data_IF_076478304138
#
_entry.id   IF_076478304138
#
_cell.length_a   1.000
_cell.length_b   1.000
_cell.length_c   1.000
_cell.angle_alpha   90.00
_cell.angle_beta   90.00
_cell.angle_gamma   90.00
#
_symmetry.space_group_name_H-M   'P 1'
#
loop_
_entity.id
_entity.type
_entity.pdbx_description
1 polymer ?
#
# COMPACT_ATOMS: atom_id res chain seq x y z
N UNK A 1 30.88 4.09 10.49
CA UNK A 1 32.12 3.50 10.44
C UNK A 1 33.30 3.61 9.88
N UNK A 2 33.30 3.58 8.64
CA UNK A 2 34.52 4.32 8.10
C UNK A 2 34.65 4.92 8.29
N UNK A 3 33.85 6.13 8.11
CA UNK A 3 34.91 7.67 8.43
C UNK A 3 34.94 7.83 10.26
N UNK A 4 34.21 7.07 10.88
CA UNK A 4 34.72 7.22 13.04
C UNK A 4 36.18 6.42 12.89
N UNK A 5 36.41 5.41 12.26
CA UNK A 5 37.30 4.23 12.31
C UNK A 5 38.39 5.47 11.70
N UNK A 6 38.49 6.40 10.32
CA UNK A 6 39.46 6.60 9.86
C UNK A 6 40.29 8.33 10.69
N UNK A 7 39.36 8.45 11.79
CA UNK A 7 39.89 9.55 12.64
C UNK A 7 40.99 9.32 13.19
N UNK A 8 41.21 7.76 13.81
CA UNK A 8 42.06 7.54 14.82
C UNK A 8 42.56 6.61 14.31
N UNK A 9 42.54 5.58 13.13
CA UNK A 9 43.34 4.61 12.42
C UNK A 9 43.52 4.36 10.98
N UNK A 10 44.96 3.88 10.76
CA UNK A 10 44.90 3.41 8.83
C UNK A 10 45.63 2.21 8.76
N UNK A 11 45.01 1.82 7.86
CA UNK A 11 45.70 0.41 7.18
C UNK A 11 45.14 -0.01 5.61
N UNK A 12 46.63 -0.41 5.12
CA UNK A 12 45.75 -1.13 3.53
C UNK A 12 44.81 -2.26 3.81
N UNK A 13 43.38 -1.87 3.11
CA UNK A 13 42.25 -2.58 2.84
C UNK A 13 41.03 -2.02 3.81
N UNK A 14 41.35 -0.84 5.03
CA UNK A 14 40.63 -0.85 5.90
C UNK A 14 38.99 -0.67 5.00
N UNK A 15 39.03 -0.13 3.97
CA UNK A 15 37.62 0.12 3.61
C UNK A 15 37.06 -1.35 3.11
N UNK A 16 37.82 -2.34 2.74
CA UNK A 16 37.26 -3.46 2.46
C UNK A 16 37.00 -4.44 3.98
N UNK A 17 38.10 -4.53 4.89
CA UNK A 17 37.76 -5.28 5.73
C UNK A 17 36.72 -4.63 6.73
N UNK A 18 36.45 -3.30 6.71
CA UNK A 18 34.93 -2.90 7.82
C UNK A 18 33.73 -3.72 6.65
N UNK A 19 33.59 -3.13 5.66
CA UNK A 19 32.33 -3.41 4.65
C UNK A 19 32.31 -5.12 5.25
N UNK A 20 33.73 -5.94 4.93
CA UNK A 20 33.49 -7.59 5.38
C UNK A 20 32.99 -7.82 6.55
N UNK A 21 33.10 -6.82 7.72
CA UNK A 21 33.36 -6.70 9.41
C UNK A 21 31.46 -6.87 9.47
N UNK A 22 30.91 -5.92 8.40
CA UNK A 22 29.24 -5.09 8.56
C UNK A 22 28.65 -6.15 7.74
N UNK A 23 28.95 -6.94 6.88
CA UNK A 23 28.51 -7.53 6.24
C UNK A 23 28.08 -9.14 7.32
N UNK A 24 29.04 -9.18 7.87
CA UNK A 24 29.45 -11.12 8.81
C UNK A 24 28.08 -10.28 10.15
N UNK A 25 27.92 -9.26 10.31
CA UNK A 25 27.38 -8.57 11.59
C UNK A 25 25.51 -9.05 11.20
N UNK A 26 25.06 -10.27 11.84
CA UNK A 26 23.45 -10.52 11.97
C UNK A 26 23.22 -9.47 12.46
N UNK A 27 22.94 -8.60 13.18
CA UNK A 27 22.08 -7.64 13.98
C UNK A 27 22.06 -6.31 12.48
N UNK A 28 23.56 -5.96 11.92
CA UNK A 28 23.27 -5.13 10.64
C UNK A 28 22.97 -5.86 9.78
N UNK A 29 22.95 -7.05 9.27
CA UNK A 29 22.19 -7.87 8.32
C UNK A 29 20.59 -8.15 8.69
N UNK A 30 20.39 -8.24 9.82
CA UNK A 30 18.77 -8.41 10.12
C UNK A 30 18.14 -6.85 10.31
N UNK A 31 18.86 -5.67 10.58
CA UNK A 31 18.41 -4.35 10.25
C UNK A 31 18.33 -3.67 9.32
N UNK A 32 19.68 -4.14 8.30
CA UNK A 32 19.50 -3.15 6.63
C UNK A 32 18.17 -3.90 6.02
N UNK A 33 17.62 -3.30 5.53
CA UNK A 33 17.18 -3.87 4.42
C UNK A 33 17.65 -3.85 2.83
N UNK A 34 17.81 -5.03 2.76
CA UNK A 34 19.00 -5.05 1.34
C UNK A 34 17.99 -4.56 0.12
N UNK A 35 18.82 -3.08 0.00
CA UNK A 35 18.47 -2.39 -1.32
C UNK A 35 18.89 -3.40 -2.94
N UNK A 36 18.18 -5.03 -3.00
CA UNK A 36 18.27 -5.76 -3.98
C UNK A 36 18.45 -4.16 -5.12
N UNK A 37 19.05 -5.58 -6.16
CA UNK A 37 18.98 -4.50 -7.42
C UNK A 37 17.51 -4.25 -7.82
N UNK A 38 17.55 -3.50 -9.01
CA UNK A 38 16.05 -2.93 -9.52
C UNK A 38 15.09 -4.53 -9.71
N UNK A 39 13.97 -4.80 -9.03
CA UNK A 39 13.00 -5.79 -9.79
C UNK A 39 12.89 -5.43 -11.07
N UNK A 40 12.81 -6.81 -11.73
CA UNK A 40 12.40 -6.69 -13.13
C UNK A 40 11.77 -5.50 -13.61
N UNK A 41 11.74 -4.94 -15.08
CA UNK A 41 10.95 -3.75 -15.67
C UNK A 41 9.17 -4.09 -14.76
N UNK A 42 9.13 -2.92 -14.05
CA UNK A 42 7.62 -2.58 -13.30
C UNK A 42 6.89 -3.17 -14.52
N UNK A 43 5.78 -4.09 -14.71
CA UNK A 43 4.65 -4.00 -15.62
C UNK A 43 3.77 -3.23 -14.58
N UNK A 44 3.92 -1.78 -15.13
CA UNK A 44 2.68 -1.25 -14.94
C UNK A 44 1.37 -1.20 -15.52
N UNK A 45 0.35 -1.66 -14.75
CA UNK A 45 -0.82 -1.74 -15.65
C UNK A 45 -1.43 -1.01 -16.31
N UNK A 46 -2.31 -0.99 -17.31
CA UNK A 46 -2.34 -0.23 -18.43
C UNK A 46 -3.18 1.10 -17.81
N UNK A 47 -2.64 2.41 -18.05
CA UNK A 47 -3.03 3.86 -17.60
C UNK A 47 -4.85 3.61 -18.22
N UNK A 48 -5.50 3.89 -17.07
CA UNK A 48 -6.83 4.37 -17.12
C UNK A 48 -7.43 5.15 -18.52
N UNK A 49 -8.32 5.20 -19.00
CA UNK A 49 -8.56 6.44 -20.13
C UNK A 49 -9.28 7.38 -19.83
N UNK A 50 -10.07 6.78 -19.00
CA UNK A 50 -11.55 7.53 -17.71
C UNK A 50 -11.20 7.60 -16.80
N UNK A 51 -11.91 9.12 -15.75
CA UNK A 51 -11.50 9.17 -14.41
C UNK A 51 -12.53 8.28 -13.81
N UNK A 52 -12.29 7.40 -12.50
CA UNK A 52 -13.11 6.37 -11.61
C UNK A 52 -13.36 5.00 -12.64
N UNK A 53 -12.15 5.13 -13.35
CA UNK A 53 -12.34 3.36 -14.08
C UNK A 53 -12.20 2.49 -13.42
N UNK A 54 -10.49 2.81 -13.14
CA UNK A 54 -9.92 1.80 -12.01
C UNK A 54 -9.00 2.70 -11.43
N UNK A 55 -9.73 1.78 -9.37
CA UNK A 55 -9.48 2.38 -8.65
C UNK A 55 -8.57 1.84 -7.54
N UNK A 56 -7.68 1.98 -6.80
CA UNK A 56 -7.04 1.46 -5.90
C UNK A 56 -7.48 1.95 -4.70
N UNK A 57 -7.76 0.83 -3.56
CA UNK A 57 -8.06 0.61 -2.12
C UNK A 57 -7.33 -0.34 -1.37
N UNK A 58 -7.39 0.88 0.01
CA UNK A 58 -6.46 0.27 1.33
C UNK A 58 -6.96 0.58 2.10
N UNK A 59 -6.86 -0.28 3.40
CA UNK A 59 -7.43 0.26 4.29
C UNK A 59 -6.25 0.68 6.15
N UNK A 60 -5.76 1.78 5.91
CA UNK A 60 -5.06 2.70 7.27
C UNK A 60 -6.06 2.02 8.59
N UNK A 61 -5.41 0.96 9.01
CA UNK A 61 -5.93 0.55 10.73
C UNK A 61 -4.92 1.15 11.77
N UNK A 62 -5.80 0.70 12.68
CA UNK A 62 -5.01 0.74 14.20
C UNK A 62 -4.30 2.48 14.64
N UNK A 63 -5.39 3.09 14.01
CA UNK A 63 -5.31 4.80 14.22
C UNK A 63 -5.40 5.01 15.63
N UNK A 64 -5.56 6.21 15.65
CA UNK A 64 -5.67 6.91 17.26
C UNK A 64 -7.16 6.85 17.41
N UNK A 65 -8.25 6.54 18.31
CA UNK A 65 -9.41 6.48 18.16
C UNK A 65 -10.38 7.54 18.33
N UNK A 66 -10.95 8.43 17.38
CA UNK A 66 -11.39 9.42 17.38
C UNK A 66 -12.44 9.81 18.62
N UNK A 67 -13.11 11.13 18.93
CA UNK A 67 -14.08 10.78 19.85
C UNK A 67 -15.29 10.08 19.28
N UNK A 68 -15.68 10.17 18.11
CA UNK A 68 -17.18 9.53 17.44
C UNK A 68 -17.04 7.93 17.14
N UNK A 69 -15.37 7.67 17.59
CA UNK A 69 -15.55 6.32 17.92
C UNK A 69 -14.59 5.95 16.58
N UNK A 70 -14.05 6.13 15.76
CA UNK A 70 -13.34 6.06 14.12
C UNK A 70 -11.89 5.61 14.63
N UNK A 71 -11.22 4.51 13.89
CA UNK A 71 -9.95 3.85 14.70
C UNK A 71 -9.25 3.26 12.89
N UNK A 72 -10.12 3.51 12.07
CA UNK A 72 -9.31 3.04 10.88
C UNK A 72 -9.50 4.34 9.58
N UNK A 73 -9.45 4.10 8.45
CA UNK A 73 -9.79 5.27 7.37
C UNK A 73 -9.47 4.15 6.09
N UNK A 74 -10.79 4.34 4.69
CA UNK A 74 -10.69 3.23 4.25
C UNK A 74 -10.70 4.51 2.80
N UNK A 75 -9.39 3.95 2.06
CA UNK A 75 -8.58 4.93 1.48
C UNK A 75 -8.81 4.42 -0.10
N UNK A 76 -9.07 5.44 -0.91
CA UNK A 76 -9.91 4.87 -2.43
C UNK A 76 -9.11 6.07 -3.16
N UNK A 77 -8.56 5.36 -4.42
CA UNK A 77 -8.17 6.30 -4.99
C UNK A 77 -8.17 6.19 -6.32
N UNK A 78 -8.68 7.15 -7.32
CA UNK A 78 -8.67 7.11 -8.60
C UNK A 78 -7.34 7.05 -9.18
N UNK A 79 -7.06 6.00 -9.83
CA UNK A 79 -5.80 5.66 -10.81
C UNK A 79 -5.54 6.53 -11.84
N UNK A 80 -6.35 7.33 -12.44
CA UNK A 80 -6.04 8.17 -13.46
C UNK A 80 -6.16 9.46 -13.05
N UNK A 81 -6.75 9.99 -12.16
CA UNK A 81 -6.62 11.74 -11.69
C UNK A 81 -6.34 11.51 -10.81
N UNK A 82 -5.30 10.63 -9.75
CA UNK A 82 -5.03 10.42 -8.34
C UNK A 82 -6.07 11.16 -7.73
N UNK A 83 -7.14 11.16 -7.44
CA UNK A 83 -8.24 11.47 -6.87
C UNK A 83 -8.46 10.91 -5.53
N UNK A 84 -8.36 11.35 -4.57
CA UNK A 84 -8.29 10.31 -3.39
C UNK A 84 -9.82 10.84 -2.57
N UNK A 85 -10.81 9.41 -1.81
CA UNK A 85 -11.48 9.58 -1.12
C UNK A 85 -10.89 8.78 0.28
N UNK A 86 -11.34 9.39 1.64
CA UNK A 86 -11.04 9.02 2.73
C UNK A 86 -12.08 8.88 3.74
N UNK A 87 -12.71 7.71 3.93
CA UNK A 87 -13.60 7.26 4.73
C UNK A 87 -13.24 6.96 6.17
N UNK A 88 -13.96 7.87 7.03
CA UNK A 88 -13.61 7.46 7.95
C UNK A 88 -14.23 6.50 8.47
N UNK A 89 -13.89 5.16 9.13
CA UNK A 89 -14.52 3.75 9.33
C UNK A 89 -13.95 3.13 10.62
N UNK A 90 -14.68 2.28 11.03
CA UNK A 90 -13.97 1.10 12.35
C UNK A 90 -13.72 0.02 12.00
N UNK A 91 -12.61 -0.72 12.43
CA UNK A 91 -12.16 -1.55 11.94
C UNK A 91 -13.13 -2.76 12.46
N UNK A 92 -14.15 -2.72 13.48
CA UNK A 92 -15.24 -3.86 13.46
C UNK A 92 -16.21 -4.09 12.78
N UNK A 93 -15.98 -2.61 11.94
CA UNK A 93 -17.69 -2.54 10.54
C UNK A 93 -17.28 -3.92 9.82
N UNK A 94 -18.53 -4.41 10.19
CA UNK A 94 -19.13 -5.66 9.03
C UNK A 94 -19.01 -5.26 7.75
N UNK A 95 -18.94 -6.04 6.83
CA UNK A 95 -19.00 -5.98 5.46
C UNK A 95 -20.41 -5.14 4.42
N UNK A 96 -21.46 -5.54 5.40
CA UNK A 96 -22.80 -5.11 5.03
C UNK A 96 -22.62 -3.37 5.32
N UNK A 97 -21.91 -2.63 5.99
CA UNK A 97 -22.29 -0.97 6.80
C UNK A 97 -20.97 -1.00 5.38
N UNK A 98 -20.08 -1.74 5.23
CA UNK A 98 -18.89 -1.04 4.77
C UNK A 98 -19.20 -1.40 2.92
N UNK A 99 -19.97 -2.28 2.41
CA UNK A 99 -20.51 -2.27 0.97
C UNK A 99 -21.60 -0.97 0.87
N UNK A 100 -22.87 -0.42 2.24
CA UNK A 100 -23.42 0.56 1.84
C UNK A 100 -22.53 1.59 1.77
N UNK A 101 -21.68 1.69 2.26
CA UNK A 101 -20.90 3.13 2.53
C UNK A 101 -20.10 3.32 1.57
N UNK A 102 -19.69 2.16 0.89
CA UNK A 102 -19.04 2.19 -0.67
C UNK A 102 -19.91 2.87 -1.86
N UNK A 103 -20.95 2.33 -1.56
CA UNK A 103 -22.30 2.31 -2.53
C UNK A 103 -22.77 3.51 -2.79
N UNK A 104 -22.96 4.62 -1.35
CA UNK A 104 -23.19 5.90 -1.11
C UNK A 104 -22.13 6.87 -1.31
N UNK A 105 -20.83 6.83 -0.78
CA UNK A 105 -19.65 7.23 -1.35
C UNK A 105 -18.95 7.48 -2.41
N UNK A 106 -18.97 5.76 -3.17
CA UNK A 106 -18.31 6.29 -3.98
C UNK A 106 -19.26 5.70 -5.69
N UNK A 107 -19.87 4.67 -5.20
CA UNK A 107 -20.64 4.67 -6.54
C UNK A 107 -21.81 5.44 -7.25
N UNK A 108 -22.44 6.02 -5.98
CA UNK A 108 -23.64 7.22 -6.37
C UNK A 108 -22.88 8.23 -6.56
N UNK A 109 -21.48 8.55 -6.67
CA UNK A 109 -21.01 9.87 -6.83
C UNK A 109 -20.15 9.72 -8.23
N UNK A 110 -19.51 8.43 -8.27
CA UNK A 110 -18.64 8.44 -9.45
C UNK A 110 -19.16 7.43 -10.90
N UNK A 111 -19.94 6.25 -10.05
CA UNK A 111 -20.53 5.34 -10.89
C UNK A 111 -19.26 4.17 -10.55
N UNK A 112 -19.82 2.99 -11.07
CA UNK A 112 -18.66 2.05 -11.60
C UNK A 112 -17.76 1.56 -12.21
N UNK A 113 -16.56 1.27 -10.75
CA UNK A 113 -15.62 1.44 -11.83
C UNK A 113 -15.62 -0.39 -12.26
N UNK A 114 -14.64 -0.08 -13.41
CA UNK A 114 -14.35 -1.47 -14.12
C UNK A 114 -13.33 -2.41 -13.73
N UNK A 115 -12.52 -1.82 -12.75
CA UNK A 115 -11.49 -2.39 -12.09
C UNK A 115 -11.07 -1.75 -10.61
N UNK A 116 -10.81 -2.86 -9.90
CA UNK A 116 -10.46 -2.61 -8.55
C UNK A 116 -9.01 -2.88 -8.19
N UNK A 117 -7.95 -2.27 -7.57
CA UNK A 117 -6.60 -3.10 -7.03
C UNK A 117 -6.84 -3.01 -5.75
N UNK A 118 -6.56 -3.55 -4.87
CA UNK A 118 -6.87 -3.71 -3.81
C UNK A 118 -5.24 -4.68 -2.74
N UNK A 119 -5.26 -4.55 -2.04
CA UNK A 119 -4.66 -5.56 -0.82
C UNK A 119 -5.19 -6.78 -0.59
N UNK A 120 -4.61 -7.91 -0.10
CA UNK A 120 -5.09 -9.13 0.13
C UNK A 120 -5.82 -9.25 1.56
N UNK A 121 -6.32 -7.88 2.36
CA UNK A 121 -6.80 -7.69 3.45
C UNK A 121 -8.41 -8.88 3.37
N UNK A 122 -8.67 -9.38 4.24
CA UNK A 122 -9.17 -10.12 4.51
C UNK A 122 -10.84 -10.05 4.34
N UNK A 123 -11.43 -8.07 4.29
CA UNK A 123 -12.37 -7.77 4.28
C UNK A 123 -12.78 -7.78 2.40
N UNK A 124 -11.62 -7.44 2.02
CA UNK A 124 -11.56 -7.05 0.51
C UNK A 124 -11.68 -8.97 -0.34
N UNK A 125 -11.37 -9.92 0.49
CA UNK A 125 -11.02 -11.57 0.05
C UNK A 125 -12.18 -11.96 0.57
N UNK A 126 -13.28 -11.22 1.43
CA UNK A 126 -14.75 -11.70 1.81
C UNK A 126 -15.18 -12.12 0.60
N UNK A 127 -16.18 -13.56 0.92
CA UNK A 127 -17.16 -13.48 0.16
C UNK A 127 -17.93 -13.00 -0.70
N UNK A 128 -18.35 -12.19 0.49
CA UNK A 128 -19.83 -11.33 0.39
C UNK A 128 -19.18 -9.76 -0.64
N UNK A 129 -17.72 -9.61 -0.37
CA UNK A 129 -16.95 -8.44 -1.30
C UNK A 129 -16.71 -8.89 -2.52
N UNK A 130 -16.46 -9.94 -2.62
CA UNK A 130 -16.48 -10.75 -3.98
C UNK A 130 -17.98 -10.78 -5.03
N UNK A 131 -18.84 -11.09 -4.15
CA UNK A 131 -20.11 -11.18 -4.84
C UNK A 131 -20.42 -10.17 -5.38
N UNK A 132 -20.68 -8.98 -4.46
CA UNK A 132 -21.05 -7.48 -4.50
C UNK A 132 -20.46 -7.14 -5.78
N UNK A 133 -18.86 -7.08 -5.78
CA UNK A 133 -18.77 -6.25 -7.26
C UNK A 133 -18.50 -7.38 -8.52
N UNK A 134 -19.05 -8.67 -8.53
CA UNK A 134 -19.14 -9.42 -9.69
C UNK A 134 -20.44 -8.91 -10.07
N UNK A 135 -21.59 -8.85 -8.87
CA UNK A 135 -23.18 -8.37 -9.28
C UNK A 135 -23.06 -6.98 -10.21
N UNK A 136 -22.15 -5.85 -9.40
CA UNK A 136 -21.55 -4.19 -9.88
C UNK A 136 -20.70 -4.62 -11.44
N UNK A 137 -20.20 -5.47 -12.13
CA UNK A 137 -19.20 -5.85 -13.22
C UNK A 137 -17.94 -5.45 -13.09
N UNK A 138 -17.72 -5.13 -11.61
CA UNK A 138 -16.56 -4.40 -11.84
C UNK A 138 -15.07 -5.78 -11.57
N UNK A 139 -13.74 -5.67 -11.78
CA UNK A 139 -12.96 -6.71 -11.52
C UNK A 139 -12.30 -6.44 -10.74
N UNK A 140 -12.03 -7.25 -9.56
CA UNK A 140 -11.03 -7.12 -8.53
C UNK A 140 -9.94 -7.71 -8.51
N UNK A 141 -8.98 -7.22 -8.62
CA UNK A 141 -7.53 -7.58 -8.49
C UNK A 141 -6.53 -7.48 -7.22
N UNK A 142 -5.96 -8.34 -6.88
CA UNK A 142 -5.80 -8.58 -5.35
C UNK A 142 -4.48 -8.28 -5.68
N UNK A 143 -3.35 -7.37 -5.19
CA UNK A 143 -2.12 -7.41 -5.40
C UNK A 143 -1.57 -8.75 -4.39
N UNK A 144 -0.39 -8.85 -4.82
CA UNK A 144 0.59 -9.60 -4.42
C UNK A 144 1.02 -9.54 -3.12
N UNK A 145 0.98 -10.27 -2.05
CA UNK A 145 1.35 -9.67 -1.12
C UNK A 145 2.99 -9.47 -1.25
N UNK A 146 4.22 -8.46 -0.58
CA UNK A 146 5.25 -8.51 -0.74
C UNK A 146 5.66 -7.57 -1.96
N UNK A 147 4.66 -7.39 -3.20
CA UNK A 147 5.13 -6.80 -4.37
C UNK A 147 4.00 -5.66 -4.50
N UNK A 148 4.89 -4.32 -3.25
CA UNK A 148 4.34 -2.91 -3.97
C UNK A 148 3.85 -2.33 -5.12
N UNK A 149 5.24 -2.66 -5.99
CA UNK A 149 5.49 -2.16 -7.78
C UNK A 149 3.91 -2.36 -8.18
N UNK A 150 2.90 -2.62 -8.15
CA UNK A 150 1.66 -3.13 -9.22
C UNK A 150 0.99 -1.42 -9.39
N UNK A 151 1.07 -1.08 -7.97
CA UNK A 151 0.49 0.20 -8.31
C UNK A 151 1.03 1.83 -7.87
N UNK A 152 2.71 1.55 -7.57
CA UNK A 152 3.54 2.83 -7.19
C UNK A 152 3.36 4.05 -6.94
N UNK A 153 2.31 4.42 -7.63
CA UNK A 153 1.75 5.86 -7.72
C UNK A 153 0.51 6.36 -6.97
N UNK A 154 -0.39 5.15 -6.73
CA UNK A 154 -1.44 5.26 -5.47
C UNK A 154 -0.96 4.31 -4.17
N UNK A 155 0.23 4.06 -4.15
CA UNK A 155 0.88 3.41 -2.90
C UNK A 155 2.09 4.39 -2.37
N UNK A 156 2.30 5.70 -3.04
CA UNK A 156 3.23 6.86 -2.70
C UNK A 156 2.18 7.58 -1.92
N UNK A 157 0.55 7.53 -2.44
CA UNK A 157 -0.43 8.74 -2.08
C UNK A 157 -0.76 8.06 -0.62
N UNK A 158 -0.51 6.69 -0.31
CA UNK A 158 -1.01 5.96 0.92
C UNK A 158 0.30 5.87 1.79
N UNK A 159 1.12 5.44 1.58
CA UNK A 159 2.74 6.11 1.95
C UNK A 159 2.64 7.54 2.70
N UNK A 160 2.41 8.51 1.99
CA UNK A 160 2.31 9.55 2.65
C UNK A 160 1.40 9.92 4.01
N UNK A 161 0.09 9.14 3.79
CA UNK A 161 -0.78 9.23 5.00
C UNK A 161 -0.55 8.07 5.95
N UNK A 162 0.35 7.10 5.79
CA UNK A 162 0.51 6.04 6.62
C UNK A 162 1.74 6.77 7.43
N UNK A 163 2.57 8.09 7.32
CA UNK A 163 3.30 8.72 8.20
C UNK A 163 3.05 9.61 8.65
N UNK A 164 1.72 9.60 8.66
CA UNK A 164 1.41 11.02 9.77
C UNK A 164 0.78 10.55 11.40
#
# INVERSE_FOLDING_TARGET
>A
MYQDLRTSYWWPGMKKDIALYVGKCLTCSKVKAEHQKPSGLLQQPEIPQWKWEQISMDFITKLPRTPQGFDSIWVIVDRLTKSAHFLPIQEDYKMEKLSTLYINEIIARNGTPTSIISDRDSRFTSRFWQSLQKALGTRVNLSTAYHPQTDGQSERTIQTLEMI
#
